data_IF_957664632231
#
_entry.id   IF_957664632231
#
_cell.length_a   1.000
_cell.length_b   1.000
_cell.length_c   1.000
_cell.angle_alpha   90.00
_cell.angle_beta   90.00
_cell.angle_gamma   90.00
#
_symmetry.space_group_name_H-M   'P 1'
#
loop_
_entity.id
_entity.type
_entity.pdbx_description
1 polymer ?
#
# COMPACT_ATOMS: atom_id res chain seq x y z
N UNK A 1 5.29 -6.48 -29.38
CA UNK A 1 5.01 -7.88 -29.94
C UNK A 1 5.91 -8.71 -30.60
N UNK A 2 7.25 -8.02 -31.56
CA UNK A 2 7.73 -9.18 -32.19
C UNK A 2 8.74 -10.06 -30.99
N UNK A 3 9.77 -9.78 -29.78
CA UNK A 3 9.58 -10.87 -29.18
C UNK A 3 8.95 -11.87 -28.30
N UNK A 4 8.04 -11.64 -28.34
CA UNK A 4 7.11 -12.36 -27.79
C UNK A 4 6.24 -13.44 -29.00
N UNK A 5 6.17 -12.81 -30.25
CA UNK A 5 5.87 -13.66 -31.46
C UNK A 5 7.19 -14.67 -31.59
N UNK A 6 7.87 -14.05 -31.59
CA UNK A 6 9.44 -15.16 -31.87
C UNK A 6 9.54 -16.07 -31.19
N UNK A 7 9.12 -15.72 -29.52
CA UNK A 7 9.09 -17.01 -28.53
C UNK A 7 7.78 -17.80 -29.03
N UNK A 8 7.04 -17.63 -29.34
CA UNK A 8 5.64 -18.36 -29.52
C UNK A 8 5.74 -19.36 -30.79
N UNK A 9 6.25 -18.76 -31.80
CA UNK A 9 6.79 -19.03 -32.67
C UNK A 9 8.12 -20.30 -32.82
N UNK A 10 9.09 -19.77 -32.18
CA UNK A 10 10.01 -20.99 -31.84
C UNK A 10 9.60 -22.29 -30.94
N UNK A 11 8.09 -22.09 -29.93
CA UNK A 11 8.22 -22.99 -28.94
C UNK A 11 6.72 -23.53 -30.09
N UNK A 12 5.95 -23.32 -30.63
CA UNK A 12 5.14 -24.03 -31.96
C UNK A 12 5.86 -24.88 -32.96
N UNK A 13 7.01 -24.48 -33.02
CA UNK A 13 8.13 -24.87 -34.25
C UNK A 13 8.44 -26.55 -33.46
N UNK A 14 8.95 -25.78 -32.37
CA UNK A 14 9.63 -27.63 -31.59
C UNK A 14 8.41 -28.45 -31.50
N UNK A 15 7.23 -27.90 -30.98
CA UNK A 15 6.26 -28.60 -30.15
C UNK A 15 5.67 -29.53 -31.38
N UNK A 16 5.88 -28.74 -33.14
CA UNK A 16 4.91 -29.44 -34.15
C UNK A 16 5.78 -30.32 -34.54
N UNK A 17 7.30 -30.22 -34.75
CA UNK A 17 8.50 -31.14 -35.12
C UNK A 17 8.43 -32.60 -34.16
N UNK A 18 7.90 -32.55 -33.36
CA UNK A 18 7.58 -33.85 -32.56
C UNK A 18 6.30 -34.95 -33.19
N UNK A 19 6.32 -36.37 -32.33
CA UNK A 19 4.99 -37.22 -32.44
C UNK A 19 4.07 -36.68 -31.72
N UNK A 20 3.19 -37.03 -31.55
CA UNK A 20 1.61 -37.01 -30.55
C UNK A 20 2.16 -36.74 -29.23
N UNK A 21 3.42 -36.96 -28.80
CA UNK A 21 4.08 -37.02 -27.32
C UNK A 21 5.35 -36.03 -27.53
N UNK A 22 6.11 -35.35 -26.37
CA UNK A 22 6.81 -34.41 -26.35
C UNK A 22 7.75 -35.57 -25.70
N UNK A 23 8.57 -35.60 -26.27
CA UNK A 23 10.17 -36.44 -25.99
C UNK A 23 11.07 -35.40 -25.20
N UNK A 24 12.00 -36.08 -25.07
CA UNK A 24 12.97 -35.91 -23.81
C UNK A 24 14.02 -34.68 -24.62
N UNK A 25 14.58 -35.14 -25.57
CA UNK A 25 14.70 -34.01 -26.93
C UNK A 25 14.49 -32.65 -26.98
N UNK A 26 13.02 -32.76 -27.39
CA UNK A 26 12.34 -31.79 -27.60
C UNK A 26 11.59 -30.60 -26.30
N UNK A 27 11.61 -31.54 -25.05
CA UNK A 27 11.08 -30.90 -24.09
C UNK A 27 12.47 -29.79 -23.32
N UNK A 28 14.10 -30.35 -23.59
CA UNK A 28 14.99 -29.66 -23.37
C UNK A 28 15.20 -28.28 -24.34
N UNK A 29 14.69 -28.34 -25.61
CA UNK A 29 14.75 -27.32 -26.46
C UNK A 29 13.71 -26.06 -26.09
N UNK A 30 12.34 -26.71 -25.72
CA UNK A 30 11.25 -25.54 -25.01
C UNK A 30 12.17 -25.37 -23.63
N UNK A 31 12.45 -26.16 -22.82
CA UNK A 31 13.09 -25.38 -21.46
C UNK A 31 14.60 -24.54 -21.51
N UNK A 32 15.02 -24.57 -22.60
CA UNK A 32 16.29 -23.43 -22.97
C UNK A 32 15.37 -21.91 -23.28
N UNK A 33 14.40 -22.31 -24.51
CA UNK A 33 13.86 -21.22 -25.40
C UNK A 33 13.22 -20.58 -23.93
N UNK A 34 12.53 -21.16 -23.18
CA UNK A 34 11.98 -20.19 -22.01
C UNK A 34 12.80 -19.51 -21.39
N UNK A 35 14.47 -20.26 -20.71
CA UNK A 35 15.09 -20.28 -20.10
C UNK A 35 15.54 -18.38 -21.22
N UNK A 36 15.86 -18.70 -22.52
CA UNK A 36 16.60 -17.58 -23.24
C UNK A 36 15.29 -16.35 -23.19
N UNK A 37 14.37 -15.98 -23.49
CA UNK A 37 13.25 -15.71 -23.29
C UNK A 37 13.07 -14.61 -22.55
N UNK A 38 12.99 -15.22 -20.78
CA UNK A 38 12.84 -14.80 -19.41
C UNK A 38 13.92 -14.62 -18.80
N UNK A 39 15.12 -15.27 -19.18
CA UNK A 39 16.62 -14.68 -17.97
C UNK A 39 17.62 -14.66 -18.84
N UNK A 40 17.73 -14.54 -20.19
CA UNK A 40 19.03 -14.31 -20.85
C UNK A 40 19.10 -13.14 -21.42
N UNK A 41 20.27 -12.29 -21.39
CA UNK A 41 20.52 -10.75 -21.94
C UNK A 41 21.40 -11.66 -23.22
N UNK A 42 20.60 -11.06 -24.38
CA UNK A 42 21.02 -10.86 -25.83
C UNK A 42 21.83 -9.82 -25.67
N UNK A 43 23.37 -10.23 -26.69
CA UNK A 43 24.09 -8.72 -26.37
C UNK A 43 23.37 -7.13 -27.66
N UNK A 44 22.29 -7.27 -28.03
CA UNK A 44 22.23 -5.73 -28.76
C UNK A 44 20.27 -5.77 -28.31
N UNK A 45 19.67 -6.15 -27.11
CA UNK A 45 18.13 -6.23 -26.80
C UNK A 45 17.67 -4.71 -26.30
N UNK A 46 18.65 -3.85 -26.17
CA UNK A 46 18.67 -2.36 -25.89
C UNK A 46 18.57 -1.80 -24.52
N UNK A 47 18.01 -1.02 -23.85
CA UNK A 47 17.68 -0.53 -22.64
C UNK A 47 16.72 0.09 -22.20
N UNK A 48 16.62 0.37 -20.93
CA UNK A 48 15.28 1.41 -20.80
C UNK A 48 16.33 2.29 -19.54
N UNK A 49 15.58 3.91 -19.17
CA UNK A 49 16.11 4.09 -18.46
C UNK A 49 14.95 4.39 -17.46
N UNK A 50 15.70 4.15 -15.79
CA UNK A 50 15.41 3.81 -14.76
C UNK A 50 16.13 4.69 -13.39
N UNK A 51 15.20 4.85 -12.39
CA UNK A 51 15.79 5.14 -11.04
C UNK A 51 17.35 6.45 -11.57
N UNK A 52 16.82 7.09 -12.51
CA UNK A 52 17.39 8.31 -13.23
C UNK A 52 19.20 7.83 -13.60
N UNK A 53 19.06 6.40 -14.31
CA UNK A 53 19.78 5.86 -15.06
C UNK A 53 19.54 4.95 -15.64
N UNK A 54 20.43 4.42 -16.86
CA UNK A 54 20.23 3.80 -17.90
C UNK A 54 20.64 2.42 -17.74
N UNK A 55 19.77 1.40 -17.73
CA UNK A 55 19.84 0.01 -17.23
C UNK A 55 19.56 -0.90 -18.85
N UNK A 56 20.76 -2.17 -19.13
CA UNK A 56 20.26 -2.74 -20.36
C UNK A 56 18.99 -3.31 -19.70
N UNK A 57 18.23 -3.85 -21.26
CA UNK A 57 17.51 -4.70 -20.56
C UNK A 57 18.17 -6.39 -20.36
N UNK A 58 17.53 -6.97 -19.47
CA UNK A 58 18.08 -8.14 -18.97
C UNK A 58 17.71 -9.26 -20.23
N UNK A 59 16.69 -9.54 -20.50
CA UNK A 59 15.71 -10.63 -21.23
C UNK A 59 14.66 -9.73 -22.40
N UNK A 60 14.61 -10.70 -23.55
CA UNK A 60 13.24 -10.51 -24.71
C UNK A 60 11.86 -10.53 -23.91
N UNK A 61 11.67 -11.01 -22.76
CA UNK A 61 10.10 -10.53 -21.71
C UNK A 61 10.84 -9.25 -21.52
N UNK A 62 11.79 -9.20 -20.79
CA UNK A 62 11.51 -7.74 -19.61
C UNK A 62 11.72 -6.09 -20.93
N UNK A 63 12.19 -6.58 -22.03
CA UNK A 63 11.85 -5.42 -22.52
C UNK A 63 10.11 -5.41 -23.47
N UNK A 64 9.67 -6.90 -23.95
CA UNK A 64 8.25 -6.98 -24.55
C UNK A 64 7.25 -6.47 -23.11
N UNK A 65 7.82 -6.99 -21.79
CA UNK A 65 6.45 -6.36 -20.55
C UNK A 65 6.93 -4.50 -20.62
N UNK A 66 7.96 -4.49 -20.37
CA UNK A 66 8.24 -2.91 -20.62
C UNK A 66 7.38 -2.19 -21.17
N UNK A 67 7.62 -2.70 -22.89
CA UNK A 67 6.45 -1.70 -23.60
C UNK A 67 4.82 -2.57 -23.62
N UNK A 68 4.25 -3.24 -23.22
CA UNK A 68 3.37 -3.71 -23.58
C UNK A 68 2.18 -3.94 -22.11
N UNK A 69 3.24 -3.89 -21.05
CA UNK A 69 2.55 -4.30 -19.87
C UNK A 69 0.58 -3.65 -19.49
N UNK A 70 0.81 -2.67 -19.55
CA UNK A 70 -0.44 -1.47 -19.69
C UNK A 70 -1.75 -2.26 -20.87
N UNK A 71 -0.95 -2.51 -22.13
CA UNK A 71 -2.00 -3.32 -23.07
C UNK A 71 -2.36 -4.46 -22.84
N UNK A 72 -1.97 -5.29 -21.63
CA UNK A 72 -1.62 -7.01 -21.75
C UNK A 72 -2.59 -6.52 -20.33
N UNK A 73 -2.46 -6.04 -19.50
CA UNK A 73 -3.34 -5.81 -17.94
C UNK A 73 -4.48 -5.12 -18.86
N UNK A 74 -4.52 -3.90 -19.15
CA UNK A 74 -5.80 -3.23 -19.74
C UNK A 74 -6.44 -3.14 -18.16
N UNK A 75 -6.13 -2.57 -17.65
CA UNK A 75 -6.35 -2.20 -16.12
C UNK A 75 -8.11 -1.02 -16.70
N UNK A 76 -8.87 -1.78 -15.87
CA UNK A 76 -10.24 -1.13 -16.16
C UNK A 76 -11.45 -0.44 -14.72
N UNK A 77 -11.85 0.43 -14.23
CA UNK A 77 -12.17 0.90 -13.68
C UNK A 77 -13.66 0.46 -13.96
N UNK A 78 -14.66 0.02 -13.39
CA UNK A 78 -16.12 -0.46 -13.39
C UNK A 78 -16.76 0.66 -12.52
N UNK A 79 -17.69 1.42 -13.01
CA UNK A 79 -18.81 2.53 -13.13
C UNK A 79 -19.59 1.74 -11.85
N UNK A 80 -19.87 0.73 -12.51
CA UNK A 80 -21.15 -0.19 -11.31
C UNK A 80 -20.69 -0.79 -10.63
N UNK A 81 -19.18 -1.01 -10.27
CA UNK A 81 -18.65 -1.88 -9.13
C UNK A 81 -18.48 -0.36 -8.22
N UNK A 82 -18.05 0.66 -8.85
CA UNK A 82 -18.28 1.98 -8.31
C UNK A 82 -18.57 2.63 -7.41
N UNK A 83 -20.17 2.47 -8.06
CA UNK A 83 -21.45 2.47 -7.61
C UNK A 83 -21.68 1.93 -6.16
N UNK A 84 -21.63 0.54 -6.03
CA UNK A 84 -22.06 -0.11 -5.18
C UNK A 84 -21.02 -0.26 -3.83
N UNK A 85 -20.02 0.42 -4.00
CA UNK A 85 -18.71 0.77 -3.27
C UNK A 85 -19.30 2.28 -2.68
N UNK A 86 -19.58 3.36 -3.52
CA UNK A 86 -19.92 4.62 -3.03
C UNK A 86 -21.60 4.27 -1.90
N UNK A 87 -22.19 3.42 -2.14
CA UNK A 87 -23.41 2.87 -1.54
C UNK A 87 -23.20 2.48 -0.11
N UNK A 88 -22.04 1.49 -0.32
CA UNK A 88 -21.95 1.31 1.03
C UNK A 88 -20.89 2.07 2.00
N UNK A 89 -19.80 2.64 1.28
CA UNK A 89 -19.18 3.92 2.01
C UNK A 89 -20.24 4.64 2.70
N UNK A 90 -21.44 5.48 2.06
CA UNK A 90 -21.98 6.16 2.43
C UNK A 90 -22.90 5.27 3.69
N UNK A 91 -23.03 4.33 3.80
CA UNK A 91 -23.81 3.64 4.64
C UNK A 91 -22.92 3.37 5.91
N UNK A 92 -21.28 3.20 5.65
CA UNK A 92 -20.49 3.76 6.44
C UNK A 92 -20.35 4.97 6.99
N UNK A 93 -20.83 6.10 6.55
CA UNK A 93 -20.74 7.58 6.91
C UNK A 93 -22.11 7.90 7.69
N UNK A 94 -23.01 7.44 7.20
CA UNK A 94 -24.34 7.54 8.05
C UNK A 94 -24.10 6.83 9.68
N UNK A 95 -24.20 5.15 9.76
CA UNK A 95 -24.05 4.54 10.66
C UNK A 95 -22.61 5.29 11.63
N UNK A 96 -21.75 5.88 11.41
CA UNK A 96 -20.56 5.97 12.50
C UNK A 96 -20.26 8.04 12.07
N UNK A 97 -21.76 8.65 12.07
CA UNK A 97 -21.30 10.76 12.08
C UNK A 97 -20.33 10.59 11.45
N UNK A 98 -19.93 10.13 9.67
CA UNK A 98 -18.33 10.34 9.28
C UNK A 98 -17.42 9.85 10.20
N UNK A 99 -17.07 9.68 11.20
CA UNK A 99 -16.25 8.88 12.53
C UNK A 99 -14.94 8.28 11.53
N UNK A 100 -15.64 7.15 10.88
CA UNK A 100 -15.00 6.02 10.27
C UNK A 100 -14.23 6.68 9.31
N UNK A 101 -14.03 8.43 8.94
CA UNK A 101 -13.06 8.94 7.73
C UNK A 101 -12.30 9.83 8.67
N UNK A 102 -11.91 9.81 9.53
CA UNK A 102 -11.46 10.69 9.80
C UNK A 102 -10.42 10.05 11.34
N UNK A 103 -9.36 10.23 11.41
CA UNK A 103 -8.58 9.69 12.59
C UNK A 103 -7.64 11.16 13.46
N UNK A 104 -8.43 11.66 15.03
CA UNK A 104 -7.66 12.44 15.70
C UNK A 104 -7.03 11.97 16.76
N UNK A 105 -5.66 11.94 16.84
CA UNK A 105 -4.48 11.21 17.46
C UNK A 105 -4.18 12.05 18.28
N UNK A 106 -4.04 11.75 19.20
CA UNK A 106 -3.92 12.01 20.53
C UNK A 106 -2.55 13.45 20.59
N UNK A 107 -2.81 14.63 20.81
CA UNK A 107 -2.15 15.97 20.52
C UNK A 107 -1.47 16.35 21.66
N UNK A 108 -1.31 15.09 22.57
CA UNK A 108 -0.80 16.12 23.61
C UNK A 108 -0.83 16.99 24.47
N UNK A 109 -1.89 18.21 24.20
CA UNK A 109 -2.50 19.61 24.01
C UNK A 109 -1.94 20.30 23.43
N UNK A 110 -0.95 20.47 22.36
CA UNK A 110 -0.02 21.33 21.58
C UNK A 110 -1.10 21.95 20.94
N UNK A 111 -0.78 23.27 20.84
CA UNK A 111 -1.36 23.98 19.66
C UNK A 111 -1.34 24.16 18.50
N UNK A 112 -2.25 24.32 17.25
CA UNK A 112 -1.93 24.12 15.91
C UNK A 112 -0.56 24.42 15.48
N UNK A 113 -0.07 25.05 15.77
CA UNK A 113 1.40 25.53 15.15
C UNK A 113 2.63 24.58 16.11
N UNK A 114 2.15 24.29 16.62
CA UNK A 114 3.01 23.25 17.41
C UNK A 114 2.66 21.77 17.02
N UNK A 115 2.03 21.63 16.58
CA UNK A 115 1.68 20.51 15.72
C UNK A 115 1.86 20.56 14.40
N UNK A 116 1.52 22.00 13.77
CA UNK A 116 2.07 21.54 12.38
C UNK A 116 3.78 21.81 12.14
N UNK A 117 4.31 22.32 13.13
CA UNK A 117 5.98 22.24 13.20
C UNK A 117 6.33 20.90 13.73
N UNK A 118 5.85 20.31 14.26
CA UNK A 118 6.19 18.58 14.67
C UNK A 118 6.18 17.51 13.33
N UNK A 119 4.75 17.79 13.12
CA UNK A 119 4.61 17.57 11.48
C UNK A 119 5.60 17.29 10.12
N UNK A 120 5.47 18.83 10.04
CA UNK A 120 6.44 19.31 8.68
C UNK A 120 7.80 18.34 9.02
N UNK A 121 8.29 18.73 9.89
CA UNK A 121 9.51 18.06 10.24
C UNK A 121 9.72 16.90 10.14
N UNK A 122 8.92 15.86 11.12
CA UNK A 122 9.05 14.23 11.36
C UNK A 122 8.44 13.62 9.84
N UNK A 123 7.64 14.28 9.68
CA UNK A 123 6.84 13.40 8.75
C UNK A 123 7.46 12.42 7.51
N UNK A 124 8.44 13.16 6.87
CA UNK A 124 9.50 12.79 6.16
C UNK A 124 10.52 11.73 6.44
N UNK A 125 10.76 11.69 7.96
CA UNK A 125 11.47 11.01 8.63
C UNK A 125 10.73 9.66 9.09
N UNK A 126 9.49 9.51 8.91
CA UNK A 126 8.86 8.51 9.15
C UNK A 126 8.87 7.09 8.04
N UNK A 127 9.56 6.24 8.48
CA UNK A 127 9.98 5.16 7.53
C UNK A 127 8.91 4.37 8.17
N UNK A 128 8.18 3.48 6.85
CA UNK A 128 7.14 2.41 7.27
C UNK A 128 6.09 2.68 8.67
N UNK A 129 5.69 3.67 8.76
CA UNK A 129 5.39 4.37 10.33
C UNK A 129 5.56 3.62 11.34
N UNK A 130 6.66 3.48 11.38
CA UNK A 130 7.51 3.32 13.19
C UNK A 130 7.24 4.58 14.00
N UNK A 131 6.70 5.88 13.35
CA UNK A 131 6.92 6.98 14.38
C UNK A 131 5.47 7.33 14.75
N UNK A 132 5.12 7.19 16.42
CA UNK A 132 3.96 7.34 17.19
C UNK A 132 4.01 9.20 17.15
N UNK A 133 3.27 10.36 16.75
CA UNK A 133 3.09 11.24 16.81
C UNK A 133 3.05 11.97 18.76
N UNK A 134 2.44 10.96 19.58
CA UNK A 134 2.23 11.02 20.82
C UNK A 134 3.94 11.13 21.45
N UNK A 135 4.90 10.23 20.97
CA UNK A 135 6.33 10.22 21.40
C UNK A 135 7.01 11.39 20.83
N UNK A 136 6.80 12.03 19.15
CA UNK A 136 7.56 12.57 18.91
C UNK A 136 6.38 14.47 19.69
N UNK A 137 5.76 14.31 20.12
CA UNK A 137 5.14 15.70 20.83
C UNK A 137 5.65 15.27 22.57
N UNK A 138 5.85 14.46 22.76
CA UNK A 138 6.69 14.48 24.47
C UNK A 138 7.92 15.16 24.14
N UNK A 139 8.32 14.56 22.85
CA UNK A 139 9.76 15.39 22.49
C UNK A 139 9.66 16.85 22.55
N UNK A 140 8.82 17.10 21.63
CA UNK A 140 8.67 18.43 21.80
C UNK A 140 8.42 19.62 22.88
N UNK A 141 7.86 18.72 23.65
CA UNK A 141 7.47 19.77 24.90
C UNK A 141 8.22 19.49 26.05
N UNK A 142 9.55 18.40 25.81
CA UNK A 142 10.66 18.45 26.56
C UNK A 142 11.46 19.54 26.52
N UNK A 143 11.84 19.65 25.26
CA UNK A 143 12.71 20.88 24.31
C UNK A 143 12.38 21.04 22.77
N UNK A 144 11.80 22.33 22.95
CA UNK A 144 10.82 22.83 21.78
C UNK A 144 12.19 23.19 20.69
N UNK A 145 13.55 23.58 21.15
CA UNK A 145 14.70 24.57 20.60
C UNK A 145 14.93 23.14 19.66
N UNK A 146 14.86 22.01 19.80
CA UNK A 146 15.27 20.40 18.88
C UNK A 146 14.37 21.03 17.46
N UNK A 147 13.30 21.17 17.89
CA UNK A 147 12.60 21.65 16.23
C UNK A 147 12.86 22.89 15.70
N UNK A 148 13.72 23.88 15.78
CA UNK A 148 14.49 24.88 15.21
C UNK A 148 14.83 24.81 14.25
N UNK A 149 14.39 24.96 13.07
CA UNK A 149 15.07 25.13 11.43
C UNK A 149 16.42 25.56 10.83
N UNK A 150 16.70 26.57 11.81
CA UNK A 150 18.44 26.95 12.21
C UNK A 150 19.32 25.89 12.87
N UNK A 151 18.41 25.60 13.81
CA UNK A 151 19.61 24.31 14.37
C UNK A 151 19.63 23.09 13.91
N UNK A 152 18.05 22.62 13.22
CA UNK A 152 18.47 21.27 11.97
C UNK A 152 19.08 21.77 10.87
N UNK A 153 19.32 22.67 10.29
CA UNK A 153 20.27 22.58 9.22
C UNK A 153 21.87 22.68 9.74
N UNK A 154 22.00 23.23 11.07
CA UNK A 154 23.42 22.98 11.44
C UNK A 154 24.22 22.05 11.65
N UNK A 155 22.65 21.29 12.17
CA UNK A 155 23.14 19.66 13.06
C UNK A 155 22.26 18.54 12.68
N UNK A 156 21.30 18.58 11.58
CA UNK A 156 20.42 17.68 11.24
C UNK A 156 20.26 16.24 11.34
N UNK A 157 22.21 15.76 11.40
CA UNK A 157 22.21 14.49 12.72
C UNK A 157 21.54 14.02 14.10
N UNK A 158 21.94 15.44 14.90
CA UNK A 158 21.45 15.52 15.94
C UNK A 158 19.66 15.59 16.23
N UNK A 159 19.18 16.41 15.10
CA UNK A 159 18.06 16.28 14.79
C UNK A 159 17.26 15.03 14.80
N UNK A 160 17.77 14.29 13.99
CA UNK A 160 17.28 12.95 13.66
C UNK A 160 18.01 11.81 14.86
N UNK A 161 18.85 11.97 15.71
CA UNK A 161 19.10 11.06 16.72
C UNK A 161 17.97 11.26 17.78
N UNK A 162 17.52 12.99 18.31
CA UNK A 162 16.53 13.50 18.99
C UNK A 162 15.62 12.84 18.95
N UNK A 163 14.99 12.43 17.81
CA UNK A 163 14.08 12.48 17.68
C UNK A 163 13.93 10.61 17.28
N UNK A 164 14.63 10.27 18.40
CA UNK A 164 14.62 8.57 18.60
C UNK A 164 15.41 7.70 17.15
N UNK A 165 16.15 8.22 16.44
CA UNK A 165 16.65 7.11 15.29
C UNK A 165 18.08 7.34 15.38
N UNK A 166 18.60 5.89 15.91
CA UNK A 166 19.70 6.03 16.98
C UNK A 166 20.60 5.37 15.91
N UNK A 167 20.50 4.60 14.96
CA UNK A 167 21.15 3.95 13.87
C UNK A 167 21.67 4.38 12.79
N UNK A 168 22.22 5.53 12.69
CA UNK A 168 22.41 6.33 11.32
C UNK A 168 23.43 5.51 10.73
N UNK A 169 23.50 4.67 9.51
CA UNK A 169 24.30 5.23 8.93
C UNK A 169 25.23 5.84 8.17
N UNK A 170 26.36 5.94 7.29
CA UNK A 170 27.12 7.65 7.38
C UNK A 170 26.38 7.69 5.56
N UNK A 171 25.62 6.95 5.08
CA UNK A 171 24.78 7.65 3.89
C UNK A 171 22.83 7.80 4.75
N UNK A 172 22.77 7.99 5.71
CA UNK A 172 21.20 7.76 5.86
C UNK A 172 20.99 9.22 5.58
N UNK A 173 19.68 8.90 4.15
CA UNK A 173 19.20 9.80 3.67
C UNK A 173 18.44 11.38 4.46
N UNK A 174 17.81 10.40 5.73
CA UNK A 174 17.41 11.22 6.92
C UNK A 174 17.55 12.69 7.24
N UNK A 175 19.11 12.58 7.42
CA UNK A 175 19.84 13.58 7.62
C UNK A 175 19.65 14.73 6.87
N UNK A 176 19.98 14.47 5.22
CA UNK A 176 19.26 15.14 3.91
C UNK A 176 18.29 15.78 4.41
N UNK A 177 17.04 14.81 4.63
CA UNK A 177 15.59 15.14 4.54
C UNK A 177 15.60 15.98 5.67
N UNK A 178 15.98 16.11 6.37
CA UNK A 178 15.75 16.69 8.21
C UNK A 178 16.35 18.35 7.78
N UNK A 179 17.77 18.34 6.88
CA UNK A 179 18.28 19.40 6.72
C UNK A 179 17.80 20.42 5.09
N UNK A 180 16.94 19.19 4.39
CA UNK A 180 16.10 20.20 3.13
C UNK A 180 14.77 20.50 3.55
N UNK A 181 14.33 20.27 4.09
CA UNK A 181 12.43 20.42 4.86
C UNK A 181 12.66 22.03 5.70
N UNK A 182 13.79 21.93 6.32
CA UNK A 182 14.44 23.28 7.32
C UNK A 182 14.62 24.33 6.37
N UNK A 183 15.55 23.75 4.91
CA UNK A 183 15.94 24.74 4.00
C UNK A 183 14.62 25.13 3.56
N UNK A 184 14.15 24.70 3.01
CA UNK A 184 12.45 24.79 2.01
C UNK A 184 11.67 26.05 3.39
N UNK A 185 11.32 25.32 4.66
CA UNK A 185 11.21 26.91 5.31
C UNK A 185 11.61 28.33 5.02
N UNK A 186 12.99 28.00 5.22
CA UNK A 186 13.82 28.98 4.97
C UNK A 186 13.78 30.16 3.71
N UNK A 187 13.89 29.18 2.72
CA UNK A 187 13.77 29.78 1.21
C UNK A 187 12.38 30.42 1.14
N UNK A 188 11.17 29.76 1.70
CA UNK A 188 10.05 30.57 1.76
C UNK A 188 9.67 31.76 2.82
N UNK A 189 10.88 31.54 4.04
CA UNK A 189 10.63 33.05 5.01
C UNK A 189 9.64 32.74 5.96
N UNK A 190 9.00 31.62 5.91
CA UNK A 190 8.26 30.97 6.69
C UNK A 190 8.04 30.16 7.98
N UNK A 191 7.32 30.12 8.58
CA UNK A 191 6.73 29.09 9.70
C UNK A 191 6.39 27.56 9.26
N UNK A 192 6.69 26.63 9.73
CA UNK A 192 5.62 25.74 9.45
C UNK A 192 4.08 26.15 9.64
N UNK A 193 3.40 26.66 10.39
CA UNK A 193 2.21 26.68 10.64
C UNK A 193 1.79 27.92 9.48
N UNK A 194 2.58 28.73 9.21
CA UNK A 194 2.32 29.75 7.94
C UNK A 194 2.69 29.23 6.86
N UNK A 195 3.42 28.19 6.64
CA UNK A 195 4.01 27.82 5.22
C UNK A 195 3.10 27.82 3.97
N UNK A 196 1.66 27.06 4.57
CA UNK A 196 0.48 27.30 3.49
C UNK A 196 -0.36 28.27 3.09
N UNK A 197 0.03 29.70 3.72
CA UNK A 197 -0.62 31.36 3.41
C UNK A 197 0.79 31.52 2.37
N UNK A 198 1.70 31.12 2.13
CA UNK A 198 3.03 31.07 1.08
C UNK A 198 1.96 30.86 -0.28
N UNK A 199 1.55 29.82 -0.15
CA UNK A 199 0.80 28.90 -1.48
C UNK A 199 -0.37 29.52 -1.32
N UNK A 200 -1.13 30.20 -1.23
CA UNK A 200 -2.45 31.29 -1.18
C UNK A 200 -3.61 30.57 -0.13
N UNK A 201 -2.91 29.56 0.69
CA UNK A 201 -4.20 28.88 1.09
C UNK A 201 -4.45 27.49 0.02
N UNK A 202 -3.54 27.01 -1.13
CA UNK A 202 -3.87 26.38 -1.91
C UNK A 202 -2.81 24.73 -1.21
N UNK A 203 -3.58 23.79 -0.92
CA UNK A 203 -3.05 22.52 -0.90
C UNK A 203 -2.26 22.16 -1.68
N UNK A 204 -2.91 21.56 -3.10
CA UNK A 204 -2.21 21.45 -4.30
C UNK A 204 -0.99 22.57 -4.55
N UNK A 205 -1.25 23.57 -4.62
CA UNK A 205 0.50 23.97 -4.43
C UNK A 205 1.43 23.77 -4.23
N UNK A 206 0.72 23.83 -2.39
CA UNK A 206 1.78 23.44 -1.34
C UNK A 206 2.15 22.24 -1.58
N UNK A 207 1.14 21.00 -2.30
CA UNK A 207 1.56 19.31 -2.13
C UNK A 207 3.07 19.93 -3.30
N UNK A 208 2.63 20.14 -4.09
CA UNK A 208 3.86 20.09 -5.80
C UNK A 208 4.97 20.84 -4.91
N UNK A 209 5.17 21.68 -4.42
CA UNK A 209 6.24 22.28 -4.25
C UNK A 209 7.15 21.67 -3.44
N UNK A 210 6.65 20.83 -2.20
CA UNK A 210 7.46 20.09 -1.19
C UNK A 210 7.74 19.01 -1.64
N UNK A 211 6.87 18.45 -2.84
CA UNK A 211 7.15 16.93 -3.78
C UNK A 211 8.52 17.12 -4.68
N UNK A 212 8.69 18.85 -5.61
CA UNK A 212 9.18 19.43 -6.33
C UNK A 212 10.63 19.40 -5.45
N UNK A 213 10.45 19.69 -4.28
CA UNK A 213 12.15 20.15 -3.45
C UNK A 213 12.72 18.88 -3.50
N UNK A 214 13.93 18.80 -3.96
CA UNK A 214 15.10 18.00 -4.02
C UNK A 214 15.73 17.75 -2.49
N UNK A 215 15.52 16.51 -2.27
CA UNK A 215 15.80 15.97 -1.01
C UNK A 215 15.33 16.22 0.32
N UNK A 216 13.89 17.10 0.25
CA UNK A 216 12.87 17.13 1.29
C UNK A 216 12.47 15.49 1.88
N UNK A 217 12.62 14.56 1.09
CA UNK A 217 11.86 13.19 1.41
C UNK A 217 10.61 13.43 1.29
N UNK A 218 9.75 14.10 1.10
CA UNK A 218 8.51 14.37 0.65
C UNK A 218 8.09 14.09 -0.46
N UNK A 219 7.43 13.05 -0.80
CA UNK A 219 7.30 11.65 -1.91
C UNK A 219 5.74 12.53 -2.07
N UNK A 220 4.87 12.03 -3.04
CA UNK A 220 3.46 12.03 -2.94
C UNK A 220 2.64 11.49 -1.81
N UNK A 221 2.90 9.76 -0.91
CA UNK A 221 2.06 9.91 -0.02
C UNK A 221 2.69 10.56 1.22
N UNK A 222 4.12 11.02 1.31
CA UNK A 222 3.94 11.43 2.90
C UNK A 222 3.63 13.07 2.61
N UNK A 223 3.57 13.85 1.39
CA UNK A 223 3.03 14.84 1.61
C UNK A 223 1.21 14.85 1.44
N UNK A 224 0.76 13.87 0.87
CA UNK A 224 -0.58 13.66 1.38
C UNK A 224 -0.88 13.44 2.54
N UNK A 225 -0.47 12.44 3.28
CA UNK A 225 -0.53 12.04 4.34
C UNK A 225 -0.54 13.42 5.85
N UNK A 226 0.45 14.08 5.19
CA UNK A 226 1.18 15.46 6.24
C UNK A 226 -0.28 16.89 5.69
N UNK A 227 -0.24 17.18 4.49
CA UNK A 227 -1.64 17.81 4.23
C UNK A 227 -2.82 17.40 4.64
N UNK A 228 -3.11 16.14 4.67
CA UNK A 228 -4.41 15.34 4.90
C UNK A 228 -4.98 15.58 6.84
N UNK A 229 -3.54 15.45 7.50
CA UNK A 229 -3.23 15.70 8.69
C UNK A 229 -3.79 16.75 9.05
N UNK A 230 -3.00 17.82 8.43
CA UNK A 230 -2.81 19.35 8.83
C UNK A 230 -4.86 19.77 8.91
N UNK A 231 -5.29 19.32 7.48
CA UNK A 231 -6.94 19.47 7.58
C UNK A 231 -7.43 18.91 8.78
N UNK A 232 -7.77 17.47 9.29
CA UNK A 232 -8.56 16.96 9.80
C UNK A 232 -8.13 17.02 11.35
N UNK A 233 -6.92 17.45 11.67
CA UNK A 233 -6.79 18.38 13.55
C UNK A 233 -7.26 19.70 13.08
N UNK A 234 -7.55 20.44 12.43
CA UNK A 234 -8.11 21.77 11.89
C UNK A 234 -7.03 22.48 12.37
N UNK A 235 -5.64 22.22 11.55
CA UNK A 235 -4.60 23.09 12.12
C UNK A 235 -4.76 23.86 10.63
N UNK A 236 -4.89 23.81 9.93
CA UNK A 236 -5.02 24.66 8.85
C UNK A 236 -6.86 24.50 7.90
N UNK A 237 -7.49 25.40 8.30
CA UNK A 237 -8.86 25.88 8.11
C UNK A 237 -8.80 26.51 6.76
N UNK A 238 -9.93 26.16 6.18
CA UNK A 238 -10.99 26.70 4.82
C UNK A 238 -9.85 26.55 3.94
N UNK A 239 -8.96 25.87 3.85
CA UNK A 239 -7.89 25.70 2.20
C UNK A 239 -8.60 25.47 1.05
N UNK A 240 -8.03 25.43 0.07
CA UNK A 240 -8.65 25.33 -1.35
C UNK A 240 -7.99 23.42 -1.65
N UNK A 241 -8.30 22.99 -2.83
CA UNK A 241 -7.74 22.29 -3.33
C UNK A 241 -7.44 20.76 -2.72
N UNK A 242 -8.33 20.87 -1.18
CA UNK A 242 -8.42 19.55 -0.86
C UNK A 242 -9.10 18.07 -1.19
N UNK A 243 -9.95 18.68 -2.14
CA UNK A 243 -10.40 17.25 -3.22
C UNK A 243 -9.87 17.03 -3.82
N UNK A 244 -8.31 17.62 -4.52
CA UNK A 244 -7.92 17.35 -5.48
C UNK A 244 -6.63 15.97 -5.38
N UNK A 245 -6.73 16.09 -3.79
CA UNK A 245 -5.88 15.05 -2.90
C UNK A 245 -6.45 13.57 -2.81
N UNK A 246 -6.06 12.58 -3.76
CA UNK A 246 -6.27 11.60 -4.13
C UNK A 246 -6.43 10.13 -3.13
N UNK A 247 -6.59 9.38 -2.63
CA UNK A 247 -6.37 8.37 -1.86
C UNK A 247 -4.97 7.85 -1.79
N UNK A 248 -4.12 8.01 -0.93
CA UNK A 248 -2.91 7.35 -0.69
C UNK A 248 -2.54 5.76 -1.40
N UNK A 249 -2.21 5.85 -1.91
CA UNK A 249 -2.54 4.00 -3.24
C UNK A 249 -1.23 3.41 -1.70
N UNK A 250 -1.74 2.03 -1.44
CA UNK A 250 -1.45 1.23 -0.56
C UNK A 250 -1.58 -0.51 -1.26
N UNK A 251 -0.81 -1.45 -0.89
CA UNK A 251 -0.83 -2.54 -0.49
C UNK A 251 -2.46 -3.18 0.18
N UNK A 252 -2.63 -2.39 0.90
CA UNK A 252 -4.62 -2.59 0.99
C UNK A 252 -5.50 -1.90 0.52
N UNK A 253 -5.56 -0.87 -0.22
CA UNK A 253 -6.21 -0.39 -1.15
C UNK A 253 -6.26 -0.51 -1.73
N UNK A 254 -5.10 -1.05 -3.04
CA UNK A 254 -5.28 -2.06 -4.02
C UNK A 254 -5.98 -2.84 -3.68
N UNK A 255 -5.43 -4.21 -2.63
CA UNK A 255 -6.46 -5.20 -2.11
C UNK A 255 -7.61 -4.91 -2.35
N UNK A 256 -8.72 -4.15 -1.96
CA UNK A 256 -9.95 -3.60 -1.64
C UNK A 256 -10.46 -3.31 -2.63
N UNK A 257 -9.48 -2.79 -3.83
CA UNK A 257 -9.88 -2.08 -5.34
C UNK A 257 -10.04 -3.07 -6.14
N UNK A 258 -9.37 -4.65 -5.93
CA UNK A 258 -9.43 -5.66 -6.83
C UNK A 258 -10.51 -6.66 -6.09
N UNK A 259 -10.60 -6.86 -4.99
CA UNK A 259 -11.95 -7.59 -4.16
C UNK A 259 -13.36 -7.05 -4.89
N UNK A 260 -13.22 -5.60 -4.59
CA UNK A 260 -14.84 -4.70 -5.08
C UNK A 260 -14.88 -4.88 -6.13
N UNK A 261 -14.05 -5.00 -6.93
CA UNK A 261 -14.16 -5.15 -8.47
C UNK A 261 -14.13 -3.34 -9.25
N UNK A 262 -13.84 -2.62 -7.73
CA UNK A 262 -13.73 -1.15 -8.85
C UNK A 262 -12.44 -1.32 -9.68
N UNK A 263 -11.85 -2.27 -9.36
CA UNK A 263 -10.45 -2.09 -10.36
C UNK A 263 -10.17 -4.00 -10.53
N UNK A 264 -10.28 -3.41 -12.41
CA UNK A 264 -10.19 -5.54 -12.36
C UNK A 264 -9.20 -5.41 -13.75
N UNK A 265 -8.39 -6.18 -14.05
CA UNK A 265 -7.04 -6.44 -15.34
C UNK A 265 -8.07 -7.56 -15.87
N UNK A 266 -7.75 -7.86 -17.11
CA UNK A 266 -7.56 -8.60 -18.42
C UNK A 266 -6.88 -10.21 -18.29
N UNK A 267 -5.91 -10.40 -17.48
CA UNK A 267 -5.63 -11.58 -16.69
C UNK A 267 -5.29 -11.25 -14.92
N UNK A 268 -5.09 -12.09 -14.56
CA UNK A 268 -4.27 -12.10 -13.43
C UNK A 268 -2.96 -11.11 -13.12
N UNK A 269 -2.92 -10.84 -12.34
CA UNK A 269 -1.78 -9.85 -11.80
C UNK A 269 -0.50 -11.07 -11.76
N UNK A 270 0.57 -10.48 -13.05
CA UNK A 270 1.68 -11.39 -12.94
C UNK A 270 2.75 -11.62 -11.29
N UNK A 271 3.29 -12.55 -11.18
CA UNK A 271 4.54 -12.29 -10.05
C UNK A 271 5.69 -11.42 -10.37
N UNK A 272 6.00 -10.76 -9.69
CA UNK A 272 6.96 -10.07 -9.31
C UNK A 272 8.40 -10.21 -9.85
N UNK A 273 8.50 -11.57 -9.98
CA UNK A 273 9.55 -12.48 -11.05
C UNK A 273 9.36 -11.60 -12.31
N UNK A 274 8.49 -10.99 -12.48
CA UNK A 274 8.09 -10.80 -13.69
C UNK A 274 8.08 -9.72 -14.25
N UNK A 275 7.92 -8.78 -13.20
CA UNK A 275 7.32 -7.31 -13.24
C UNK A 275 8.82 -6.70 -12.56
N UNK A 276 9.81 -6.57 -13.05
CA UNK A 276 11.40 -6.70 -12.08
C UNK A 276 11.33 -5.27 -12.39
N UNK A 277 10.70 -4.37 -12.73
CA UNK A 277 11.16 -3.02 -12.76
C UNK A 277 9.48 -2.51 -11.90
N UNK A 278 8.52 -3.14 -11.68
CA UNK A 278 7.70 -2.65 -11.01
C UNK A 278 6.65 -1.62 -11.90
N UNK A 279 6.56 -2.21 -13.24
CA UNK A 279 5.83 -1.65 -14.49
C UNK A 279 4.40 -1.51 -14.07
N UNK A 280 3.99 -2.93 -13.79
CA UNK A 280 2.72 -3.50 -13.71
C UNK A 280 2.70 -2.75 -12.13
N UNK A 281 3.36 -2.64 -11.03
CA UNK A 281 3.31 -1.72 -9.77
C UNK A 281 2.44 -0.62 -9.76
N UNK A 282 3.22 -0.04 -11.05
CA UNK A 282 3.26 1.88 -11.25
C UNK A 282 2.01 1.68 -11.89
N UNK A 283 1.28 0.80 -12.94
CA UNK A 283 0.54 1.34 -13.72
C UNK A 283 -1.03 0.90 -12.84
N UNK A 284 -0.77 -0.27 -11.79
CA UNK A 284 -2.21 0.01 -10.90
C UNK A 284 -2.09 0.44 -9.72
N UNK A 285 -0.92 1.25 -8.67
CA UNK A 285 -0.74 2.11 -8.02
C UNK A 285 -1.39 3.62 -8.50
N UNK A 286 -1.63 3.87 -9.99
CA UNK A 286 -1.85 5.34 -10.88
C UNK A 286 -3.30 4.91 -10.60
N UNK A 287 -3.93 3.41 -11.12
CA UNK A 287 -5.35 3.22 -11.76
C UNK A 287 -5.96 2.90 -10.11
N UNK A 288 -5.34 2.54 -9.34
CA UNK A 288 -6.10 2.12 -8.32
C UNK A 288 -6.29 3.83 -7.50
N UNK A 289 -5.83 4.75 -7.53
CA UNK A 289 -6.08 5.96 -6.93
C UNK A 289 -7.50 6.80 -7.95
N UNK A 290 -7.19 6.68 -9.07
CA UNK A 290 -8.13 6.83 -10.23
C UNK A 290 -9.46 6.02 -9.84
N UNK A 291 -9.49 4.50 -9.26
CA UNK A 291 -10.48 3.97 -9.63
C UNK A 291 -11.73 4.32 -7.94
N UNK A 292 -10.25 5.14 -6.81
CA UNK A 292 -11.16 5.51 -5.52
C UNK A 292 -11.74 6.94 -5.39
N UNK A 293 -10.89 7.43 -6.39
CA UNK A 293 -11.78 8.75 -6.87
C UNK A 293 -12.79 8.80 -7.77
N UNK A 294 -12.93 8.15 -8.25
CA UNK A 294 -14.38 7.76 -9.00
C UNK A 294 -15.54 7.31 -8.25
N UNK A 295 -15.10 6.13 -7.01
CA UNK A 295 -15.79 6.12 -5.98
C UNK A 295 -16.23 7.51 -5.02
N UNK A 296 -15.89 8.07 -4.86
CA UNK A 296 -15.56 9.08 -4.25
C UNK A 296 -16.80 10.20 -4.88
N UNK A 297 -16.12 10.13 -6.03
CA UNK A 297 -17.61 11.41 -6.84
C UNK A 297 -18.93 10.68 -7.29
N UNK A 298 -18.91 9.71 -7.48
CA UNK A 298 -20.17 9.30 -7.73
C UNK A 298 -20.96 8.99 -6.07
N UNK A 299 -19.57 9.17 -4.96
CA UNK A 299 -20.82 8.96 -3.52
C UNK A 299 -21.22 10.37 -3.40
N UNK A 300 -20.14 11.22 -3.60
CA UNK A 300 -20.93 12.54 -3.13
C UNK A 300 -21.89 13.36 -4.43
N UNK A 301 -21.80 12.73 -5.34
CA UNK A 301 -22.72 13.19 -6.39
C UNK A 301 -24.40 12.73 -6.19
N UNK A 302 -24.18 11.18 -5.57
CA UNK A 302 -25.46 10.49 -5.12
C UNK A 302 -26.14 11.34 -3.42
N UNK A 303 -25.18 11.48 -2.67
CA UNK A 303 -25.17 11.95 -1.20
C UNK A 303 -24.25 13.06 -1.11
N UNK A 304 -24.70 14.41 -1.86
CA UNK A 304 -23.67 15.47 -1.69
C UNK A 304 -23.55 16.49 0.18
N UNK A 305 -24.50 16.02 0.76
CA UNK A 305 -24.58 16.48 2.06
C UNK A 305 -24.16 15.65 3.40
N UNK A 306 -23.24 14.50 2.85
CA UNK A 306 -23.36 12.92 3.63
C UNK A 306 -22.19 12.17 2.87
N UNK A 307 -20.64 13.01 2.69
CA UNK A 307 -19.81 12.91 2.30
C UNK A 307 -18.41 13.42 2.80
N UNK A 308 -17.77 12.88 2.27
CA UNK A 308 -16.32 13.10 2.57
C UNK A 308 -16.07 14.27 2.01
N UNK A 309 -15.02 15.38 2.47
CA UNK A 309 -14.56 16.35 1.88
C UNK A 309 -13.39 16.22 1.07
N UNK A 310 -12.87 15.16 0.52
CA UNK A 310 -11.75 14.76 -0.04
C UNK A 310 -11.41 13.17 0.12
N UNK A 311 -11.16 12.41 -1.55
CA UNK A 311 -10.85 11.35 -1.59
C UNK A 311 -10.03 10.78 -0.18
N UNK A 312 -9.04 11.71 -0.09
CA UNK A 312 -7.68 11.28 0.33
C UNK A 312 -8.17 10.65 2.31
N UNK A 313 -9.38 11.05 2.51
CA UNK A 313 -10.07 10.64 4.22
C UNK A 313 -10.76 9.48 3.62
N UNK A 314 -10.65 8.52 2.50
CA UNK A 314 -11.06 7.01 2.53
C UNK A 314 -10.24 6.08 3.00
N UNK A 315 -8.63 6.81 3.23
CA UNK A 315 -7.80 5.87 3.68
C UNK A 315 -7.93 5.40 4.57
N UNK A 316 -8.79 6.09 5.84
CA UNK A 316 -8.62 5.71 7.39
C UNK A 316 -10.09 4.82 7.20
N UNK A 317 -10.66 4.35 6.30
CA UNK A 317 -11.76 3.51 6.73
C UNK A 317 -10.91 2.19 5.40
N UNK A 318 -10.94 2.41 4.53
CA UNK A 318 -9.94 1.54 3.67
C UNK A 318 -9.11 0.96 3.82
N UNK A 319 -8.19 1.76 4.09
CA UNK A 319 -6.36 0.89 4.81
C UNK A 319 -6.57 0.67 5.74
N UNK A 320 -6.87 1.16 6.77
CA UNK A 320 -6.70 0.73 8.35
C UNK A 320 -7.66 0.60 8.90
N UNK A 321 -9.38 0.35 8.34
CA UNK A 321 -10.25 -0.85 9.28
C UNK A 321 -10.18 -1.81 8.11
N UNK A 322 -11.15 -1.71 7.07
CA UNK A 322 -11.12 -2.68 5.84
C UNK A 322 -9.74 -3.40 5.53
N UNK A 323 -8.89 -2.49 5.19
CA UNK A 323 -7.82 -3.49 5.25
C UNK A 323 -6.72 -4.45 6.02
N UNK A 324 -6.71 -3.27 6.62
CA UNK A 324 -5.61 -4.23 7.94
C UNK A 324 -7.03 -4.78 8.84
N UNK A 325 -7.89 -4.60 9.49
CA UNK A 325 -8.77 -5.50 10.40
C UNK A 325 -9.86 -6.54 10.05
N UNK A 326 -10.41 -6.17 8.74
CA UNK A 326 -11.76 -6.95 8.41
C UNK A 326 -10.96 -8.03 7.12
N UNK A 327 -9.94 -7.35 6.32
CA UNK A 327 -9.34 -8.41 5.47
C UNK A 327 -8.11 -8.61 5.20
N UNK A 328 -8.34 -10.03 6.27
CA UNK A 328 -6.95 -10.47 7.27
C UNK A 328 -7.68 -11.50 7.49
N UNK A 329 -6.54 -12.63 7.10
CA UNK A 329 -6.66 -13.78 8.07
C UNK A 329 -6.34 -14.35 9.70
N UNK A 330 -7.47 -13.69 9.68
CA UNK A 330 -7.84 -13.14 11.48
C UNK A 330 -8.80 -14.52 12.36
N UNK A 331 -9.40 -14.88 11.60
CA UNK A 331 -10.06 -16.43 12.33
C UNK A 331 -9.14 -17.49 11.91
N UNK A 332 -9.43 -18.23 13.14
CA UNK A 332 -8.24 -19.77 13.27
C UNK A 332 -9.41 -20.82 13.53
N UNK A 333 -9.31 -21.42 13.15
CA UNK A 333 -9.93 -22.82 12.83
C UNK A 333 -9.09 -24.11 13.76
N UNK A 334 -10.21 -24.04 14.55
CA UNK A 334 -9.39 -25.64 15.46
C UNK A 334 -9.95 -26.78 16.05
N UNK A 335 -9.17 -27.30 16.31
CA UNK A 335 -9.67 -29.08 16.35
C UNK A 335 -8.78 -29.27 17.47
N UNK A 336 -9.51 -30.40 18.73
CA UNK A 336 -9.26 -31.58 19.84
C UNK A 336 -8.90 -32.76 19.91
N UNK A 337 -8.57 -33.00 20.82
CA UNK A 337 -8.35 -34.46 20.69
C UNK A 337 -9.72 -35.17 20.93
N UNK A 338 -10.47 -34.58 21.50
CA UNK A 338 -11.98 -35.49 21.52
C UNK A 338 -13.05 -35.13 20.37
N UNK A 339 -12.16 -34.33 19.47
CA UNK A 339 -13.11 -34.46 17.61
C UNK A 339 -13.84 -33.23 17.48
N UNK A 340 -13.89 -32.25 19.01
CA UNK A 340 -14.37 -31.04 18.19
C UNK A 340 -13.76 -29.85 17.80
N UNK A 341 -14.53 -29.14 16.62
CA UNK A 341 -14.29 -28.27 16.00
C UNK A 341 -14.67 -27.05 16.15
N UNK A 342 -13.96 -25.91 16.45
CA UNK A 342 -14.45 -24.14 16.36
C UNK A 342 -14.06 -23.50 15.87
N UNK A 343 -14.36 -22.20 16.17
CA UNK A 343 -13.52 -20.70 15.57
C UNK A 343 -12.99 -20.59 16.70
N UNK A 344 -12.24 -19.24 16.39
CA UNK A 344 -11.56 -18.56 17.68
C UNK A 344 -10.76 -17.61 17.41
N UNK A 345 -11.13 -16.06 17.49
CA UNK A 345 -10.42 -14.80 16.69
C UNK A 345 -8.57 -14.64 17.03
N UNK A 346 -7.97 -15.83 17.68
CA UNK A 346 -6.89 -15.74 18.19
C UNK A 346 -5.85 -16.90 17.93
N UNK A 347 -5.04 -17.06 17.56
CA UNK A 347 -4.14 -18.13 17.03
C UNK A 347 -3.04 -18.91 18.35
N UNK A 348 -3.22 -17.92 19.32
CA UNK A 348 -2.60 -17.99 20.81
C UNK A 348 -3.50 -19.26 21.97
N UNK A 349 -4.99 -19.23 21.29
CA UNK A 349 -5.91 -20.65 21.72
C UNK A 349 -4.66 -21.57 22.12
N UNK A 350 -5.09 -22.52 23.30
CA UNK A 350 -4.61 -23.45 23.66
C UNK A 350 -5.64 -24.50 24.16
N UNK A 351 -6.45 -23.77 24.31
CA UNK A 351 -7.78 -24.55 25.07
C UNK A 351 -9.05 -24.70 24.41
N UNK A 352 -9.54 -26.13 23.92
CA UNK A 352 -10.50 -26.42 23.43
C UNK A 352 -12.04 -25.82 23.98
N UNK A 353 -12.42 -24.85 23.65
CA UNK A 353 -13.55 -23.91 23.73
C UNK A 353 -15.14 -24.59 24.02
N UNK A 354 -15.27 -25.83 23.07
CA UNK A 354 -16.67 -26.68 23.60
C UNK A 354 -16.32 -27.80 24.86
N UNK A 355 -15.22 -28.70 24.90
CA UNK A 355 -15.12 -29.58 26.16
C UNK A 355 -15.06 -28.51 27.58
N UNK A 356 -14.45 -27.05 26.96
CA UNK A 356 -14.09 -26.35 28.57
C UNK A 356 -15.72 -25.62 28.98
N UNK A 357 -16.83 -25.60 28.13
CA UNK A 357 -17.51 -24.85 27.93
C UNK A 357 -18.69 -26.20 28.99
N UNK A 358 -18.59 -27.61 28.58
CA UNK A 358 -19.50 -28.09 28.71
C UNK A 358 -18.74 -29.60 30.08
N UNK A 359 -17.35 -29.07 30.16
CA UNK A 359 -16.88 -30.01 31.49
C UNK A 359 -16.11 -29.45 32.35
N UNK A 360 -15.94 -27.74 31.72
CA UNK A 360 -15.07 -27.32 32.74
C UNK A 360 -13.82 -27.78 32.35
N UNK A 361 -13.04 -28.64 31.71
CA UNK A 361 -11.58 -29.02 31.56
C UNK A 361 -11.20 -28.97 30.45
N UNK A 362 -9.67 -28.11 31.04
CA UNK A 362 -8.75 -27.68 30.21
C UNK A 362 -8.16 -28.49 28.69
N UNK A 363 -9.22 -29.22 28.06
CA UNK A 363 -8.29 -29.81 27.42
C UNK A 363 -7.92 -29.32 25.85
N UNK A 364 -6.47 -29.90 25.35
CA UNK A 364 -5.80 -29.30 24.50
C UNK A 364 -6.61 -29.00 23.28
N UNK A 365 -6.23 -27.73 22.02
CA UNK A 365 -6.71 -27.71 21.01
C UNK A 365 -5.54 -27.33 19.94
N UNK A 366 -5.45 -27.89 18.55
CA UNK A 366 -4.53 -27.35 17.68
C UNK A 366 -4.90 -26.50 16.74
N UNK A 367 -4.49 -25.35 16.14
CA UNK A 367 -5.07 -24.65 15.31
C UNK A 367 -4.48 -25.52 13.61
N UNK A 368 -5.27 -25.55 12.81
CA UNK A 368 -5.19 -26.28 11.80
C UNK A 368 -4.91 -25.28 10.40
N UNK A 369 -5.91 -23.93 10.72
CA UNK A 369 -5.50 -22.99 9.35
C UNK A 369 -6.11 -21.82 9.93
N UNK A 370 -6.13 -20.85 9.21
CA UNK A 370 -6.66 -19.56 8.84
C UNK A 370 -7.33 -19.11 8.25
N UNK A 371 -8.56 -18.42 8.37
CA UNK A 371 -9.19 -18.15 7.07
C UNK A 371 -9.99 -16.49 7.19
N UNK A 372 -10.06 -16.13 6.24
CA UNK A 372 -10.99 -14.43 6.17
C UNK A 372 -12.36 -14.47 6.93
N UNK A 373 -12.38 -13.80 8.04
CA UNK A 373 -13.88 -13.74 8.46
C UNK A 373 -14.81 -14.00 7.61
N UNK A 374 -14.72 -13.05 6.10
CA UNK A 374 -15.87 -13.16 5.50
C UNK A 374 -16.20 -14.40 4.85
N UNK A 375 -15.12 -16.06 4.54
CA UNK A 375 -15.40 -17.34 4.43
C UNK A 375 -16.44 -17.99 5.03
N UNK A 376 -17.00 -17.42 6.05
CA UNK A 376 -17.99 -18.25 7.11
C UNK A 376 -18.50 -17.22 7.54
N UNK A 377 -19.65 -18.41 8.25
CA UNK A 377 -21.19 -17.26 8.97
C UNK A 377 -20.23 -17.19 10.01
N UNK A 378 -19.58 -18.15 11.00
CA UNK A 378 -18.90 -17.51 12.02
C UNK A 378 -17.76 -16.09 12.07
N UNK A 379 -17.54 -15.58 10.88
CA UNK A 379 -16.91 -14.49 11.03
C UNK A 379 -16.78 -13.61 11.83
N UNK A 380 -18.07 -13.06 12.48
CA UNK A 380 -18.26 -12.38 13.40
C UNK A 380 -17.26 -12.10 14.72
N UNK A 381 -16.98 -13.92 15.17
CA UNK A 381 -15.59 -14.16 16.21
C UNK A 381 -14.68 -13.28 15.94
N UNK A 382 -14.07 -13.00 15.14
CA UNK A 382 -12.92 -12.32 14.65
C UNK A 382 -13.17 -10.62 14.38
N UNK A 383 -14.46 -10.36 13.47
CA UNK A 383 -14.52 -9.10 13.54
C UNK A 383 -14.86 -8.57 14.81
N UNK A 384 -15.55 -8.70 15.77
CA UNK A 384 -16.32 -8.50 16.90
C UNK A 384 -15.01 -7.93 17.49
N UNK A 385 -14.08 -8.50 17.58
CA UNK A 385 -12.49 -8.03 18.47
C UNK A 385 -11.80 -7.08 17.60
N UNK A 386 -12.28 -6.55 16.81
CA UNK A 386 -11.25 -6.16 16.01
C UNK A 386 -11.65 -4.29 17.10
N UNK A 387 -10.28 -3.60 16.58
CA UNK A 387 -10.56 -2.18 17.40
C UNK A 387 -11.48 -1.06 17.10
N UNK A 388 -11.92 -1.26 15.67
CA UNK A 388 -12.64 -0.46 14.69
C UNK A 388 -14.36 -0.90 15.57
N UNK A 389 -14.48 -2.36 15.80
CA UNK A 389 -15.92 -2.63 16.24
C UNK A 389 -15.63 -2.36 17.52
N UNK A 390 -14.88 -2.68 18.82
CA UNK A 390 -14.40 -2.15 19.96
C UNK A 390 -15.19 -0.86 20.26
N UNK A 391 -14.34 0.08 19.32
CA UNK A 391 -14.92 1.23 19.92
C UNK A 391 -15.66 2.18 19.48
N UNK A 392 -17.00 1.12 19.23
CA UNK A 392 -18.67 0.90 19.17
C UNK A 392 -18.65 2.67 19.11
N UNK A 393 -18.49 3.17 17.77
CA UNK A 393 -18.32 4.45 16.63
C UNK A 393 -20.01 4.26 15.91
N UNK A 394 -19.85 3.02 15.65
CA UNK A 394 -21.34 2.33 14.43
C UNK A 394 -22.06 2.19 14.98
N UNK A 395 -23.58 2.76 14.81
CA UNK A 395 -24.80 2.42 15.08
C UNK A 395 -25.73 2.33 13.65
N UNK A 396 -26.36 0.69 13.57
CA UNK A 396 -25.50 -0.58 14.50
C UNK A 396 -24.47 -0.76 14.03
N UNK A 397 -23.76 -1.60 14.92
CA UNK A 397 -22.19 -1.95 14.77
C UNK A 397 -22.51 -3.25 13.84
N UNK A 398 -20.92 -3.77 13.48
CA UNK A 398 -20.63 -4.27 12.21
C UNK A 398 -20.55 -5.93 13.30
N UNK A 399 -21.05 -6.30 12.08
CA UNK A 399 -20.78 -8.29 12.86
C UNK A 399 -19.65 -8.52 11.83
N UNK A 400 -19.77 -7.78 9.95
CA UNK A 400 -19.18 -8.50 8.97
C UNK A 400 -18.66 -7.16 8.03
N UNK A 401 -17.29 -7.24 7.29
CA UNK A 401 -17.08 -6.53 6.12
C UNK A 401 -18.45 -5.82 5.46
N UNK A 402 -18.38 -4.10 5.64
CA UNK A 402 -19.34 -3.77 4.37
C UNK A 402 -19.47 -4.42 3.20
N UNK A 403 -17.97 -4.68 2.56
CA UNK A 403 -17.44 -5.51 0.99
C UNK A 403 -17.79 -6.48 1.51
N UNK A 404 -18.27 -7.33 2.38
CA UNK A 404 -18.90 -8.64 2.07
C UNK A 404 -19.43 -9.02 0.36
N UNK A 405 -20.49 -8.31 0.26
CA UNK A 405 -21.64 -8.99 -0.87
C UNK A 405 -21.05 -8.22 -1.85
N UNK A 406 -20.46 -7.36 -1.66
CA UNK A 406 -19.69 -7.03 -3.42
C UNK A 406 -18.55 -7.69 -3.70
N UNK A 407 -17.51 -8.20 -2.85
CA UNK A 407 -16.68 -9.01 -3.41
C UNK A 407 -17.12 -10.52 -3.28
N UNK A 408 -18.14 -10.83 -3.06
CA UNK A 408 -19.21 -12.09 -2.93
C UNK A 408 -19.53 -12.49 -4.69
N UNK A 409 -20.01 -11.03 -5.27
CA UNK A 409 -20.57 -11.34 -6.15
C UNK A 409 -19.80 -11.35 -7.44
N UNK A 410 -18.64 -10.21 -7.63
CA UNK A 410 -17.90 -10.37 -8.38
C UNK A 410 -16.51 -11.76 -7.86
N UNK A 411 -16.80 -12.73 -7.31
CA UNK A 411 -15.58 -13.41 -6.83
C UNK A 411 -14.34 -13.33 -6.71
N UNK A 412 -14.19 -11.95 -6.70
CA UNK A 412 -12.51 -11.68 -6.23
C UNK A 412 -12.04 -11.49 -4.94
N UNK A 413 -12.66 -12.14 -4.10
CA UNK A 413 -12.25 -11.96 -2.31
C UNK A 413 -10.64 -12.60 -2.36
N UNK A 414 -9.77 -13.00 -3.32
CA UNK A 414 -8.88 -13.85 -2.76
C UNK A 414 -7.93 -13.08 -3.71
N UNK A 415 -7.80 -12.04 -4.27
CA UNK A 415 -6.69 -11.28 -5.12
C UNK A 415 -6.08 -10.26 -4.41
N UNK A 416 -4.94 -10.23 -4.78
CA UNK A 416 -3.91 -9.97 -3.98
C UNK A 416 -3.12 -8.73 -4.64
N UNK A 417 -2.40 -7.66 -4.20
CA UNK A 417 -2.03 -7.10 -4.83
C UNK A 417 -0.37 -7.11 -5.54
N UNK A 418 0.13 -6.30 -6.26
CA UNK A 418 1.12 -7.02 -6.96
C UNK A 418 2.12 -6.14 -5.95
N UNK A 419 3.65 -6.92 -5.92
CA UNK A 419 4.84 -6.82 -5.02
C UNK A 419 5.62 -5.83 -6.02
N UNK A 420 5.96 -4.93 -5.28
CA UNK A 420 6.99 -4.91 -5.82
C UNK A 420 8.65 -4.91 -5.16
N UNK A 421 9.58 -5.40 -6.25
CA UNK A 421 10.79 -5.26 -5.87
C UNK A 421 11.93 -4.37 -6.46
N UNK A 422 12.76 -3.87 -5.41
CA UNK A 422 13.64 -2.88 -6.16
C UNK A 422 14.89 -3.60 -6.35
N UNK A 423 15.24 -3.17 -7.89
CA UNK A 423 16.53 -3.65 -8.43
C UNK A 423 17.90 -3.71 -7.57
N UNK A 424 17.87 -2.21 -6.31
CA UNK A 424 19.12 -2.00 -5.58
C UNK A 424 18.52 -2.46 -4.20
N UNK A 425 17.61 -3.37 -3.95
CA UNK A 425 17.40 -4.21 -2.82
C UNK A 425 18.20 -5.18 -2.38
N UNK A 426 18.00 -5.43 -1.03
CA UNK A 426 18.80 -6.95 -0.73
C UNK A 426 18.92 -7.79 -1.44
N UNK A 427 17.82 -8.38 -2.12
CA UNK A 427 17.97 -9.23 -3.15
C UNK A 427 18.42 -9.23 -4.25
N UNK A 428 19.00 -8.25 -4.69
CA UNK A 428 20.31 -8.15 -5.66
C UNK A 428 19.95 -9.06 -6.93
N UNK A 429 18.72 -7.82 -7.86
CA UNK A 429 19.11 -8.32 -9.11
C UNK A 429 19.74 -8.83 -10.03
N UNK A 430 20.84 -8.07 -9.92
CA UNK A 430 22.96 -7.90 -10.84
C UNK A 430 22.79 -9.77 -10.96
N UNK A 431 22.78 -10.78 -9.68
CA UNK A 431 23.04 -12.41 -10.17
C UNK A 431 21.23 -12.82 -10.73
N UNK A 432 20.91 -12.35 -10.86
CA UNK A 432 19.32 -13.28 -11.01
C UNK A 432 19.12 -13.43 -12.55
N UNK A 433 20.06 -12.98 -13.85
CA UNK A 433 20.04 -13.14 -15.23
C UNK A 433 21.25 -13.43 -15.69
N UNK A 434 21.81 -14.25 -16.43
CA UNK A 434 22.86 -14.35 -16.90
C UNK A 434 23.21 -13.82 -18.60
N UNK A 435 24.22 -13.58 -19.12
CA UNK A 435 24.49 -13.27 -20.57
C UNK A 435 24.09 -14.41 -21.18
N UNK A 436 24.22 -14.08 -22.77
CA UNK A 436 23.83 -15.70 -23.30
C UNK A 436 24.95 -16.25 -23.21
N UNK A 437 24.83 -17.44 -23.41
CA UNK A 437 25.54 -18.69 -23.41
C UNK A 437 26.38 -19.14 -22.06
N UNK A 438 26.19 -18.10 -20.86
CA UNK A 438 26.89 -18.20 -20.00
C UNK A 438 26.37 -19.54 -18.45
N UNK A 439 25.00 -19.39 -18.64
CA UNK A 439 23.77 -19.73 -17.80
C UNK A 439 24.52 -19.62 -16.28
N UNK A 440 23.89 -20.11 -15.57
CA UNK A 440 24.12 -20.58 -14.04
C UNK A 440 23.48 -19.10 -12.94
N UNK A 441 22.63 -18.17 -13.29
CA UNK A 441 21.92 -17.02 -12.91
C UNK A 441 20.93 -17.79 -11.36
N UNK A 442 20.45 -16.70 -11.31
CA UNK A 442 19.22 -17.06 -9.85
C UNK A 442 19.09 -16.03 -8.91
N UNK A 443 17.76 -15.62 -8.38
CA UNK A 443 17.74 -14.88 -7.46
C UNK A 443 17.93 -15.64 -6.41
N UNK A 444 18.75 -15.20 -5.09
CA UNK A 444 18.50 -15.71 -3.60
C UNK A 444 17.34 -15.33 -3.00
N UNK A 445 16.53 -15.83 -2.71
CA UNK A 445 15.42 -16.53 -2.06
C UNK A 445 15.70 -15.83 -0.65
#
# INVERSE_FOLDING_TARGET
MDELNQFAANVADLYNAGSDKLDLPTARKIVKEINTFLFTCPSNIGSVYELGQKFPYFSAFHKYWHLHHRDILNLQISDEACEKVADELHEVYVRTEGKAFAEIYDTNGLSADEICRVRLLTANQDFRGSRNFKELSEIYLSDPTIFDEKQIINSPADFVKSIGITELSQNDKRVRYAKQISQFLLEHNSAPYDIIKVFDNDVTRLRNALIEFDGAGYGNKKTDMFIRDMVVLGVWNRVKGFDDIDVASDVNTIKIALRTGILTSEIPLISSFLDIFCYQYGYVDETNALAWRRVWKIWTDKYPNEAISSPCLLDYFIYNVVGKQFCKLSLCYFVCEDGHSFYWHSANNRTCQVCYKETKERKKAKMLYKLLPCDVDEGYIAIDKTPFVQSKIANPNYHQCPFKRICEQYGNKNLMPPKSISIMGQTGWNSAYTTENSGGGGLMA
#
